data_IF_348033568915
#
_entry.id   IF_348033568915
#
_cell.length_a   1.000
_cell.length_b   1.000
_cell.length_c   1.000
_cell.angle_alpha   90.00
_cell.angle_beta   90.00
_cell.angle_gamma   90.00
#
_symmetry.space_group_name_H-M   'P 1'
#
loop_
_entity.id
_entity.type
_entity.pdbx_description
1 polymer ?
#
# COMPACT_ATOMS: atom_id res chain seq x y z
N UNK A 1 2.66 11.58 -21.14
CA UNK A 1 3.28 11.89 -19.68
C UNK A 1 1.53 11.72 -19.14
N UNK A 2 0.67 12.12 -19.53
CA UNK A 2 -0.65 11.40 -18.75
C UNK A 2 -1.59 10.51 -18.69
N UNK A 3 -1.35 9.85 -19.96
CA UNK A 3 -1.42 8.49 -20.33
C UNK A 3 -1.29 7.17 -19.54
N UNK A 4 0.54 7.57 -19.38
CA UNK A 4 1.12 6.80 -18.45
C UNK A 4 1.22 6.54 -17.32
N UNK A 5 0.77 7.48 -16.07
CA UNK A 5 0.30 7.61 -14.80
C UNK A 5 -0.99 7.47 -14.60
N UNK A 6 -2.44 7.40 -15.40
CA UNK A 6 -3.71 7.18 -15.26
C UNK A 6 -3.27 5.82 -15.31
N UNK A 7 -2.86 5.16 -16.68
CA UNK A 7 -2.92 3.56 -17.02
C UNK A 7 -2.04 3.30 -15.93
N UNK A 8 -0.90 3.83 -15.14
CA UNK A 8 -0.19 2.79 -14.19
C UNK A 8 -1.10 2.52 -12.56
N UNK A 9 -2.13 4.02 -12.50
CA UNK A 9 -3.03 3.66 -11.21
C UNK A 9 -4.35 3.08 -11.48
N UNK A 10 -4.81 3.06 -12.81
CA UNK A 10 -5.73 2.23 -13.15
C UNK A 10 -5.16 0.54 -12.89
N UNK A 11 -3.97 -0.11 -13.50
CA UNK A 11 -3.52 -1.26 -13.04
C UNK A 11 -3.34 -1.20 -11.57
N UNK A 12 -3.02 -0.54 -11.05
CA UNK A 12 -2.50 -0.71 -9.42
C UNK A 12 -3.88 -0.69 -8.41
N UNK A 13 -5.27 0.34 -9.05
CA UNK A 13 -6.66 0.36 -8.75
C UNK A 13 -6.93 -1.42 -9.20
N UNK A 14 -6.96 -2.18 -9.94
CA UNK A 14 -7.40 -3.13 -10.53
C UNK A 14 -6.01 -4.11 -10.06
N UNK A 15 -5.17 -4.15 -9.69
CA UNK A 15 -4.42 -4.81 -8.82
C UNK A 15 -5.03 -4.86 -7.49
N UNK A 16 -5.37 -3.83 -6.79
CA UNK A 16 -5.66 -3.47 -4.72
C UNK A 16 -6.99 -4.22 -4.92
N UNK A 17 -8.11 -3.24 -5.57
CA UNK A 17 -9.16 -3.70 -5.26
C UNK A 17 -9.77 -5.53 -5.98
N UNK A 18 -9.45 -5.88 -6.72
CA UNK A 18 -9.29 -7.34 -7.49
C UNK A 18 -8.88 -8.12 -5.99
N UNK A 19 -7.73 -8.06 -5.24
CA UNK A 19 -6.74 -8.94 -4.06
C UNK A 19 -7.83 -8.45 -2.70
N UNK A 20 -8.41 -7.22 -2.45
CA UNK A 20 -9.12 -6.92 -1.86
C UNK A 20 -10.83 -7.87 -1.96
N UNK A 21 -11.48 -7.74 -3.46
CA UNK A 21 -13.08 -8.52 -3.37
C UNK A 21 -12.36 -9.86 -3.21
N UNK A 22 -11.57 -10.35 -3.01
CA UNK A 22 -11.26 -11.69 -2.73
C UNK A 22 -10.59 -12.12 -1.24
N UNK A 23 -10.39 -11.43 -0.75
CA UNK A 23 -9.22 -11.44 0.67
C UNK A 23 -10.17 -11.85 1.94
N UNK A 24 -11.04 -11.51 2.05
CA UNK A 24 -12.37 -11.75 3.21
C UNK A 24 -12.86 -13.19 2.86
N UNK A 25 -13.53 -13.43 1.39
CA UNK A 25 -14.22 -14.52 0.94
C UNK A 25 -12.74 -15.80 1.38
N UNK A 26 -11.57 -15.56 0.16
CA UNK A 26 -10.52 -16.40 1.10
C UNK A 26 -10.56 -17.15 2.29
N UNK A 27 -10.23 -15.64 3.13
CA UNK A 27 -10.39 -16.00 4.87
C UNK A 27 -11.41 -16.89 5.13
N UNK A 28 -12.50 -16.76 4.97
CA UNK A 28 -13.51 -17.81 5.19
C UNK A 28 -14.15 -18.82 4.46
N UNK A 29 -13.48 -18.93 3.58
CA UNK A 29 -13.59 -20.31 2.78
C UNK A 29 -13.08 -21.62 3.75
N UNK A 30 -13.95 -22.57 3.40
CA UNK A 30 -13.36 -23.67 4.53
C UNK A 30 -12.16 -24.18 3.80
N UNK A 31 -11.51 -24.35 4.74
CA UNK A 31 -10.14 -24.92 4.76
C UNK A 31 -9.54 -26.51 3.72
N UNK A 32 -11.44 -26.94 3.35
CA UNK A 32 -11.10 -28.17 2.78
C UNK A 32 -11.66 -28.23 1.27
N UNK A 33 -11.60 -28.57 0.50
CA UNK A 33 -12.00 -28.96 -0.80
C UNK A 33 -11.06 -28.63 -2.28
N UNK A 34 -12.26 -28.16 -3.10
CA UNK A 34 -11.44 -27.89 -4.71
C UNK A 34 -10.81 -26.62 -4.62
N UNK A 35 -11.30 -25.86 -3.82
CA UNK A 35 -11.13 -24.02 -3.67
C UNK A 35 -11.01 -23.62 -2.19
N UNK A 36 -9.83 -24.49 -1.48
CA UNK A 36 -9.47 -24.12 -0.18
C UNK A 36 -9.28 -22.98 0.37
N UNK A 37 -9.85 -21.50 1.44
CA UNK A 37 -9.00 -21.07 2.02
C UNK A 37 -8.75 -21.20 2.96
N UNK A 38 -8.74 -20.21 3.93
CA UNK A 38 -8.35 -20.66 5.21
C UNK A 38 -9.04 -20.93 6.91
N UNK A 39 -10.04 -20.71 6.50
CA UNK A 39 -11.14 -21.69 7.31
C UNK A 39 -11.37 -20.47 8.48
N UNK A 40 -11.34 -18.96 8.44
CA UNK A 40 -10.93 -18.27 9.75
C UNK A 40 -12.46 -18.26 9.78
N UNK A 41 -13.11 -17.75 10.96
CA UNK A 41 -14.21 -17.41 11.81
C UNK A 41 -14.69 -15.89 11.30
N UNK A 42 -16.48 -15.69 10.46
CA UNK A 42 -16.11 -14.80 9.79
C UNK A 42 -15.80 -13.15 10.84
N UNK A 43 -16.06 -13.32 12.04
CA UNK A 43 -15.29 -12.32 13.17
C UNK A 43 -13.94 -12.29 12.89
N UNK A 44 -13.66 -13.09 12.62
CA UNK A 44 -11.84 -13.00 12.75
C UNK A 44 -11.33 -12.29 11.36
N UNK A 45 -12.28 -13.27 10.19
CA UNK A 45 -11.87 -12.31 9.31
C UNK A 45 -11.97 -11.41 8.97
N UNK A 46 -13.35 -10.30 9.58
CA UNK A 46 -13.35 -8.82 9.35
C UNK A 46 -12.19 -8.52 9.92
N UNK A 47 -11.87 -8.83 11.63
CA UNK A 47 -10.86 -8.09 12.66
C UNK A 47 -9.59 -8.03 11.69
N UNK A 48 -9.48 -9.09 11.21
CA UNK A 48 -8.26 -9.54 9.98
C UNK A 48 -7.81 -8.20 8.73
N UNK A 49 -8.80 -8.06 8.07
CA UNK A 49 -9.28 -7.02 7.05
C UNK A 49 -8.91 -5.90 7.22
N UNK A 50 -10.35 -5.60 9.10
CA UNK A 50 -10.02 -4.15 9.18
C UNK A 50 -8.58 -3.57 9.58
N UNK A 51 -7.59 -4.66 10.52
CA UNK A 51 -6.20 -4.27 10.69
C UNK A 51 -5.22 -3.98 9.40
N UNK A 52 -5.82 -4.98 8.07
CA UNK A 52 -4.71 -4.76 7.20
C UNK A 52 -5.34 -3.41 5.90
N UNK A 53 -6.60 -2.91 5.95
CA UNK A 53 -6.91 -1.55 5.29
C UNK A 53 -6.47 -0.69 7.15
N UNK A 54 -6.39 -0.59 8.00
CA UNK A 54 -5.79 0.21 8.67
C UNK A 54 -4.52 0.55 8.39
N UNK A 55 -3.56 -0.48 8.57
CA UNK A 55 -2.26 -0.41 8.04
C UNK A 55 -1.93 0.20 6.92
N UNK A 56 -2.38 0.14 5.64
CA UNK A 56 -2.68 0.62 4.07
C UNK A 56 -2.32 2.34 4.75
N UNK A 57 -3.53 2.50 5.15
CA UNK A 57 -3.56 4.21 5.50
C UNK A 57 -2.38 4.59 6.35
N UNK A 58 -2.28 4.21 7.44
CA UNK A 58 -1.28 4.73 8.47
C UNK A 58 -0.13 4.14 7.53
N UNK A 59 0.71 3.77 6.56
CA UNK A 59 1.92 3.16 5.94
C UNK A 59 2.14 4.40 5.23
N UNK A 60 0.98 4.79 4.37
CA UNK A 60 1.19 6.09 3.79
C UNK A 60 2.04 7.19 4.22
N UNK A 61 1.70 7.45 5.51
CA UNK A 61 2.38 8.49 6.12
C UNK A 61 4.08 8.36 6.11
N UNK A 62 4.83 7.62 6.61
CA UNK A 62 6.14 7.27 6.35
C UNK A 62 6.34 7.59 4.98
N UNK A 63 5.38 6.59 3.90
CA UNK A 63 6.06 6.18 2.54
C UNK A 63 5.66 7.60 1.89
N UNK A 64 4.94 9.05 2.24
CA UNK A 64 4.96 10.33 1.90
C UNK A 64 6.32 10.79 2.30
N UNK A 65 6.95 10.76 3.59
CA UNK A 65 7.87 11.47 4.34
C UNK A 65 9.46 10.58 3.45
N UNK A 66 8.96 9.69 3.64
CA UNK A 66 10.46 8.80 2.29
C UNK A 66 10.77 9.53 1.47
N UNK A 67 9.15 9.84 0.61
CA UNK A 67 9.26 9.85 -0.79
C UNK A 67 10.11 11.26 -0.70
N UNK A 68 9.04 12.58 -0.04
CA UNK A 68 9.49 13.82 0.10
C UNK A 68 10.90 14.36 0.31
N UNK A 69 11.55 13.27 1.58
CA UNK A 69 13.02 14.00 2.08
C UNK A 69 14.15 13.28 1.43
N UNK A 70 13.87 11.78 1.16
CA UNK A 70 14.66 10.81 0.98
C UNK A 70 15.42 10.30 -0.31
N UNK A 71 14.38 9.85 -1.37
CA UNK A 71 14.18 9.45 -2.44
C UNK A 71 13.62 9.97 -3.26
N UNK A 72 12.65 10.84 -3.57
CA UNK A 72 11.89 11.70 -4.32
C UNK A 72 10.79 10.67 -4.77
N UNK A 73 9.33 10.91 -5.06
CA UNK A 73 8.21 10.36 -5.16
C UNK A 73 8.57 9.66 -6.25
N UNK A 74 9.03 9.89 -7.65
CA UNK A 74 9.61 9.13 -8.97
C UNK A 74 9.75 7.78 -8.55
N UNK A 75 10.80 7.78 -7.32
CA UNK A 75 11.75 6.20 -6.53
C UNK A 75 10.96 5.81 -5.93
N UNK A 76 10.06 6.52 -5.18
CA UNK A 76 9.33 6.06 -4.21
C UNK A 76 7.52 5.24 -4.87
N UNK A 77 7.56 5.70 -6.16
CA UNK A 77 6.52 5.11 -7.20
C UNK A 77 6.91 4.18 -7.60
N UNK A 78 8.30 3.93 -7.96
CA UNK A 78 8.63 3.12 -8.28
C UNK A 78 8.76 1.53 -7.53
N UNK A 79 9.16 2.01 -6.54
CA UNK A 79 10.03 0.83 -5.58
C UNK A 79 8.86 0.35 -4.64
N UNK A 80 7.70 1.51 -4.66
CA UNK A 80 5.99 1.18 -4.27
C UNK A 80 5.56 -0.23 -5.06
N UNK A 81 5.07 0.40 -6.20
CA UNK A 81 5.18 -0.75 -7.06
C UNK A 81 5.82 -2.63 -7.44
N UNK A 82 7.17 -2.01 -7.01
CA UNK A 82 7.75 -3.16 -6.93
C UNK A 82 7.21 -3.91 -5.82
N UNK A 83 7.32 -3.62 -4.43
CA UNK A 83 6.31 -4.17 -3.50
C UNK A 83 5.54 -4.77 -3.93
N UNK A 84 4.50 -4.05 -4.33
CA UNK A 84 3.23 -4.63 -5.10
C UNK A 84 3.19 -6.07 -5.39
N UNK A 85 4.26 -5.87 -6.64
CA UNK A 85 4.09 -7.08 -7.62
C UNK A 85 4.32 -8.15 -6.51
N UNK A 86 5.28 -7.65 -5.36
CA UNK A 86 6.07 -9.06 -5.09
C UNK A 86 5.22 -9.45 -3.80
N UNK A 87 4.29 -8.39 -3.60
CA UNK A 87 3.57 -8.94 -2.33
C UNK A 87 2.22 -9.64 -3.16
N UNK A 88 1.69 -9.40 -3.83
CA UNK A 88 0.53 -10.30 -5.01
C UNK A 88 1.42 -11.19 -5.47
N UNK A 89 2.62 -11.63 -5.94
CA UNK A 89 3.41 -12.77 -6.00
C UNK A 89 3.60 -13.98 -5.22
N UNK A 90 3.60 -13.28 -3.79
CA UNK A 90 3.75 -13.78 -2.87
C UNK A 90 2.67 -14.16 -2.12
N UNK A 91 1.51 -13.67 -2.11
CA UNK A 91 -0.21 -14.28 -2.22
C UNK A 91 -0.63 -15.09 -2.49
N UNK A 92 0.10 -15.53 -4.32
CA UNK A 92 -0.96 -16.19 -4.87
C UNK A 92 0.23 -18.00 -4.41
N UNK A 93 1.37 -17.67 -3.16
CA UNK A 93 2.33 -19.23 -2.93
C UNK A 93 0.76 -19.37 -1.95
N UNK A 94 0.47 -21.07 -1.53
CA UNK A 94 -0.49 -21.84 -0.87
C UNK A 94 0.27 -22.26 0.53
N UNK A 95 0.52 -21.03 1.43
CA UNK A 95 0.98 -21.05 2.39
C UNK A 95 1.07 -19.77 3.53
N UNK A 96 0.50 -20.22 4.64
CA UNK A 96 0.20 -19.18 5.86
C UNK A 96 0.76 -18.12 5.88
N UNK A 97 2.26 -18.32 6.15
CA UNK A 97 3.38 -17.47 5.92
C UNK A 97 3.34 -16.50 4.67
N UNK A 98 3.62 -17.02 3.43
CA UNK A 98 3.09 -15.85 2.91
C UNK A 98 1.75 -15.26 2.61
N UNK A 99 0.70 -15.39 3.03
CA UNK A 99 -0.31 -14.86 3.31
C UNK A 99 -0.08 -13.23 4.09
N UNK A 100 0.62 -13.46 4.96
CA UNK A 100 1.00 -12.39 5.97
C UNK A 100 1.92 -11.99 5.27
N UNK A 101 3.56 -12.59 4.91
CA UNK A 101 4.51 -11.65 4.01
C UNK A 101 3.74 -10.57 2.97
N UNK A 102 3.00 -11.32 2.30
CA UNK A 102 1.96 -11.11 0.97
C UNK A 102 1.79 -9.50 1.03
N UNK A 103 0.41 -9.92 2.61
CA UNK A 103 -0.30 -8.31 2.98
C UNK A 103 0.76 -7.41 3.70
N UNK A 104 1.86 -7.85 4.09
CA UNK A 104 2.35 -6.84 5.11
C UNK A 104 3.22 -6.31 3.62
N UNK A 105 3.80 -6.90 2.40
CA UNK A 105 4.43 -6.32 1.30
C UNK A 105 3.67 -5.41 0.86
N UNK A 106 2.44 -5.37 0.79
CA UNK A 106 1.29 -4.39 -0.15
C UNK A 106 0.86 -3.46 0.94
N UNK A 107 0.76 -3.82 1.71
CA UNK A 107 0.69 -2.50 2.75
C UNK A 107 1.98 -1.55 3.06
N UNK A 108 3.24 -1.65 2.96
CA UNK A 108 4.28 -0.85 2.62
C UNK A 108 4.01 -0.69 0.89
N UNK A 109 4.05 -1.33 0.08
CA UNK A 109 3.91 -0.82 -1.57
C UNK A 109 2.76 0.39 -1.30
N UNK A 110 1.42 -0.23 -1.29
CA UNK A 110 0.36 0.86 -1.30
C UNK A 110 1.11 2.36 -0.63
N UNK A 111 1.15 2.12 0.65
CA UNK A 111 2.26 3.34 1.65
C UNK A 111 3.27 4.36 0.78
N UNK A 112 4.02 3.46 0.03
CA UNK A 112 5.01 4.35 -0.40
C UNK A 112 4.34 4.75 -2.39
N UNK A 113 3.42 3.91 -2.85
CA UNK A 113 3.11 4.72 -4.01
C UNK A 113 2.01 5.43 -4.14
N UNK A 114 0.93 4.94 -3.07
CA UNK A 114 -0.46 5.98 -3.40
C UNK A 114 -0.41 7.83 -2.86
N UNK A 115 0.53 8.04 -2.07
CA UNK A 115 0.42 9.55 -1.42
C UNK A 115 0.93 10.01 -2.97
N UNK A 116 2.18 9.48 -3.42
CA UNK A 116 3.59 10.01 -4.31
C UNK A 116 3.00 10.29 -5.53
N UNK A 117 1.96 9.03 -6.20
CA UNK A 117 1.27 9.20 -7.17
C UNK A 117 0.43 10.37 -7.81
N UNK A 118 -0.67 10.32 -6.43
CA UNK A 118 -1.31 11.70 -6.76
C UNK A 118 -0.69 13.19 -6.76
N UNK A 119 0.59 13.35 -5.67
CA UNK A 119 0.88 14.69 -5.65
C UNK A 119 1.69 15.38 -7.33
N UNK A 120 3.03 13.64 -7.86
CA UNK A 120 3.16 13.79 -9.57
C UNK A 120 1.92 14.51 -9.76
N UNK A 121 0.60 14.06 -10.01
CA UNK A 121 -0.35 13.95 -10.71
C UNK A 121 -0.40 15.97 -10.84
N UNK A 122 -1.02 16.26 -9.88
CA UNK A 122 -1.24 17.14 -9.34
C UNK A 122 0.19 18.27 -9.43
N UNK A 123 1.63 18.19 -9.66
CA UNK A 123 2.96 18.44 -10.47
C UNK A 123 2.79 18.96 -11.92
N UNK A 124 2.12 17.87 -12.58
CA UNK A 124 2.10 17.80 -13.82
C UNK A 124 1.75 19.44 -14.67
N UNK A 125 1.05 19.91 -13.89
CA UNK A 125 0.03 21.30 -14.55
C UNK A 125 0.47 22.33 -13.45
N UNK A 126 1.16 23.65 -14.48
CA UNK A 126 0.86 24.84 -13.66
C UNK A 126 -0.17 25.08 -12.91
N UNK A 127 -0.32 26.07 -11.77
CA UNK A 127 -1.20 26.70 -11.77
C UNK A 127 -2.52 27.14 -11.93
N UNK A 128 -1.43 27.87 -13.33
CA UNK A 128 -1.96 29.03 -13.88
C UNK A 128 -3.47 28.26 -15.14
N UNK A 129 -3.40 26.86 -14.91
CA UNK A 129 -4.11 26.13 -15.88
C UNK A 129 -4.85 24.95 -15.14
N UNK A 130 -5.44 25.56 -14.48
CA UNK A 130 -6.63 25.01 -13.64
C UNK A 130 -7.44 24.18 -14.05
N UNK A 131 -8.07 24.21 -15.24
CA UNK A 131 -8.55 23.51 -16.35
C UNK A 131 -8.36 22.69 -16.94
N UNK A 132 -6.83 22.80 -17.04
CA UNK A 132 -6.52 21.41 -17.79
C UNK A 132 -5.81 20.53 -16.41
N UNK A 133 -5.74 20.90 -15.50
CA UNK A 133 -5.42 19.95 -14.40
C UNK A 133 -6.95 19.68 -13.61
N UNK A 134 -7.31 20.10 -13.64
CA UNK A 134 -9.21 19.47 -12.90
C UNK A 134 -9.43 18.22 -14.31
N UNK A 135 -9.65 18.39 -15.81
CA UNK A 135 -9.69 17.40 -16.80
C UNK A 135 -8.34 16.09 -16.25
N UNK A 136 -7.40 16.54 -16.25
CA UNK A 136 -6.19 15.32 -15.90
C UNK A 136 -6.88 14.67 -14.81
N UNK A 137 -7.70 15.11 -13.24
CA UNK A 137 -8.29 14.75 -12.46
C UNK A 137 -9.44 13.80 -12.93
N UNK A 138 -9.90 14.39 -13.62
CA UNK A 138 -11.14 13.42 -14.07
C UNK A 138 -11.06 12.06 -15.17
N UNK A 139 -10.14 12.34 -15.56
CA UNK A 139 -9.51 10.65 -16.43
C UNK A 139 -8.80 10.13 -15.52
N UNK A 140 -7.79 10.64 -14.69
CA UNK A 140 -7.26 9.79 -13.68
C UNK A 140 -8.28 8.95 -12.95
N UNK A 141 -9.45 9.83 -12.29
CA UNK A 141 -10.41 9.20 -11.71
C UNK A 141 -11.62 8.26 -11.92
N UNK A 142 -11.25 8.02 -13.52
CA UNK A 142 -12.33 8.05 -14.27
C UNK A 142 -11.53 6.34 -14.63
N UNK A 143 -10.12 6.49 -14.56
CA UNK A 143 -8.81 5.17 -14.56
C UNK A 143 -9.11 4.13 -13.34
N UNK A 144 -9.24 5.38 -12.22
CA UNK A 144 -9.22 4.37 -10.94
C UNK A 144 -10.76 3.63 -10.75
N UNK A 145 -12.13 3.76 -11.30
CA UNK A 145 -13.57 3.82 -11.30
C UNK A 145 -13.10 2.48 -12.48
N UNK A 146 -12.89 2.09 -13.25
CA UNK A 146 -12.64 1.59 -14.28
C UNK A 146 -11.64 0.39 -14.32
N UNK A 147 -10.66 0.68 -13.59
CA UNK A 147 -9.85 -0.59 -12.72
C UNK A 147 -10.23 -1.38 -11.64
N UNK A 148 -11.00 -0.85 -10.97
CA UNK A 148 -11.74 -1.31 -9.38
C UNK A 148 -13.06 -1.88 -10.24
N UNK A 149 -13.67 -1.15 -10.98
CA UNK A 149 -15.54 -2.30 -11.64
C UNK A 149 -14.74 -3.41 -12.24
N UNK A 150 -13.48 -3.76 -12.90
CA UNK A 150 -12.76 -4.65 -13.73
C UNK A 150 -12.34 -5.60 -13.01
N UNK A 151 -11.24 -5.00 -11.81
CA UNK A 151 -11.30 -5.82 -10.97
C UNK A 151 -12.21 -7.21 -10.44
N UNK A 152 -12.69 -6.19 -9.51
CA UNK A 152 -14.45 -7.01 -8.90
C UNK A 152 -14.59 -7.92 -9.48
N UNK A 153 -15.27 -7.72 -10.86
CA UNK A 153 -15.04 -8.57 -11.88
C UNK A 153 -14.83 -9.80 -12.93
N UNK A 154 -13.17 -9.47 -13.04
CA UNK A 154 -12.47 -10.72 -13.09
C UNK A 154 -11.74 -11.23 -12.38
N UNK A 155 -11.42 -10.66 -11.55
CA UNK A 155 -10.55 -11.22 -10.02
C UNK A 155 -11.66 -11.72 -9.46
N UNK A 156 -12.34 -10.98 -8.78
CA UNK A 156 -13.59 -12.03 -7.85
C UNK A 156 -14.01 -13.10 -9.23
N UNK A 157 -14.32 -13.15 -10.02
CA UNK A 157 -14.38 -14.91 -10.46
C UNK A 157 -13.83 -15.24 -10.81
N UNK A 158 -12.45 -14.90 -11.17
CA UNK A 158 -11.17 -16.42 -11.28
C UNK A 158 -11.03 -16.67 -10.12
N UNK A 159 -11.01 -16.02 -8.64
CA UNK A 159 -10.66 -16.60 -7.21
C UNK A 159 -11.82 -17.32 -6.88
N UNK A 160 -13.12 -17.18 -7.31
CA UNK A 160 -14.03 -17.66 -6.35
C UNK A 160 -14.64 -18.82 -7.66
N UNK A 161 -14.11 -19.10 -8.97
CA UNK A 161 -14.84 -20.43 -9.62
C UNK A 161 -13.43 -21.40 -10.22
N UNK A 162 -11.89 -20.31 -10.27
CA UNK A 162 -10.93 -21.56 -10.09
C UNK A 162 -10.38 -21.36 -9.13
N UNK A 163 -9.66 -20.61 -8.58
CA UNK A 163 -9.09 -20.35 -7.49
C UNK A 163 -8.35 -18.90 -6.68
N UNK A 164 -8.73 -19.00 -5.22
CA UNK A 164 -8.12 -18.16 -4.52
C UNK A 164 -6.87 -17.57 -4.99
N UNK A 165 -5.88 -18.50 -5.27
CA UNK A 165 -4.38 -18.38 -5.52
C UNK A 165 -4.27 -17.35 -7.68
N UNK A 166 -5.35 -18.31 -7.75
CA UNK A 166 -4.89 -17.26 -9.40
C UNK A 166 -5.56 -16.31 -9.49
N UNK A 167 -6.50 -15.49 -8.47
CA UNK A 167 -7.23 -14.55 -8.30
C UNK A 167 -6.04 -13.53 -7.67
N UNK A 168 -5.30 -14.13 -7.01
CA UNK A 168 -4.11 -13.37 -6.08
C UNK A 168 -3.23 -13.34 -7.69
N UNK A 169 -3.14 -13.94 -7.78
CA UNK A 169 -1.68 -13.96 -9.40
C UNK A 169 -2.42 -13.10 -10.46
N UNK A 170 -3.58 -13.24 -10.76
CA UNK A 170 -3.70 -12.18 -11.95
C UNK A 170 -3.86 -10.71 -11.06
N UNK A 171 -3.84 -10.44 -9.96
CA UNK A 171 -4.23 -9.34 -9.39
C UNK A 171 -2.51 -8.82 -9.15
N UNK A 172 -1.53 -9.54 -9.21
CA UNK A 172 -0.16 -9.37 -9.39
C UNK A 172 -0.06 -8.91 -10.68
N UNK A 173 -0.29 -9.74 -11.76
CA UNK A 173 -0.18 -9.18 -13.51
C UNK A 173 -0.94 -8.40 -13.79
N UNK A 174 -2.02 -7.84 -12.90
CA UNK A 174 -2.07 -6.25 -13.31
C UNK A 174 -1.26 -5.38 -12.84
N UNK A 175 -0.79 -5.01 -11.70
CA UNK A 175 0.23 -4.58 -10.96
C UNK A 175 1.81 -4.42 -11.40
N UNK A 176 2.02 -5.80 -11.89
CA UNK A 176 3.35 -6.17 -13.21
C UNK A 176 2.94 -4.95 -14.40
N UNK A 177 1.60 -5.17 -15.03
CA UNK A 177 1.61 -4.24 -16.45
C UNK A 177 1.42 -2.75 -15.40
N UNK A 178 1.14 -2.38 -14.85
CA UNK A 178 1.43 -1.08 -14.49
C UNK A 178 2.31 -0.84 -14.55
N UNK A 179 2.97 -1.46 -13.19
CA UNK A 179 4.76 -1.19 -12.99
C UNK A 179 5.45 -1.44 -14.09
N UNK A 180 5.31 -2.02 -15.43
CA UNK A 180 6.16 -1.75 -17.08
C UNK A 180 5.65 -0.85 -17.59
N UNK A 181 4.07 -0.62 -17.57
CA UNK A 181 3.99 0.93 -17.89
C UNK A 181 4.34 1.87 -17.10
N UNK A 182 4.56 2.31 -15.89
CA UNK A 182 4.96 3.42 -15.15
C UNK A 182 6.69 3.27 -15.48
N UNK A 183 7.29 2.16 -16.05
CA UNK A 183 9.23 2.16 -15.91
C UNK A 183 9.11 2.36 -17.47
N UNK A 184 8.47 2.35 -18.37
CA UNK A 184 8.15 2.84 -19.92
C UNK A 184 8.15 4.35 -20.27
N UNK A 185 7.17 4.44 -18.85
CA UNK A 185 7.23 6.17 -18.94
C UNK A 185 7.89 7.35 -18.20
N UNK A 186 8.53 6.61 -17.25
CA UNK A 186 9.75 7.42 -16.36
C UNK A 186 10.36 8.46 -17.36
N UNK A 187 10.91 7.96 -18.56
CA UNK A 187 11.76 8.79 -19.31
C UNK A 187 11.00 10.20 -19.71
N UNK A 188 9.53 10.07 -19.64
CA UNK A 188 9.04 11.33 -20.49
C UNK A 188 8.72 12.06 -18.87
N UNK A 189 8.41 11.95 -17.69
CA UNK A 189 8.32 12.17 -16.38
C UNK A 189 9.75 12.80 -15.85
N UNK A 190 10.58 14.07 -16.76
CA UNK A 190 11.95 14.39 -16.47
C UNK A 190 11.44 15.53 -15.60
N UNK A 191 10.42 16.33 -14.90
CA UNK A 191 10.34 17.57 -14.32
C UNK A 191 9.56 17.79 -12.99
N UNK A 192 8.85 15.99 -12.75
CA UNK A 192 8.48 16.16 -11.84
C UNK A 192 8.58 14.82 -11.04
N UNK A 193 8.44 15.13 -9.74
CA UNK A 193 8.54 14.22 -9.01
C UNK A 193 10.14 13.76 -8.55
N UNK A 194 11.08 14.53 -8.83
CA UNK A 194 12.87 14.65 -8.20
C UNK A 194 12.72 15.16 -6.97
N UNK A 195 13.74 14.86 -6.32
CA UNK A 195 14.31 15.32 -5.01
C UNK A 195 14.65 16.84 -4.97
N UNK A 196 13.90 17.72 -4.60
CA UNK A 196 14.22 19.24 -4.68
C UNK A 196 15.61 19.06 -3.69
N UNK A 197 16.70 19.10 -3.67
CA UNK A 197 17.72 19.55 -2.82
C UNK A 197 17.99 20.43 -3.01
N UNK A 198 17.52 21.50 -2.10
CA UNK A 198 18.38 23.06 -2.27
C UNK A 198 19.57 22.67 -1.18
N UNK A 199 21.15 23.50 -2.13
CA UNK A 199 21.84 23.63 -1.63
C UNK A 199 23.03 22.47 -0.83
N UNK A 200 24.26 22.42 -1.57
CA UNK A 200 25.19 21.31 -1.29
C UNK A 200 25.46 21.12 -0.26
N UNK A 201 25.86 21.94 1.00
CA UNK A 201 26.27 22.04 2.04
C UNK A 201 25.72 21.38 2.98
N UNK A 202 24.04 22.06 2.94
CA UNK A 202 22.90 20.90 3.99
C UNK A 202 22.72 19.54 3.83
N UNK A 203 22.94 19.35 2.40
CA UNK A 203 22.85 17.72 1.93
C UNK A 203 23.46 16.49 3.02
N UNK A 204 24.97 16.86 3.66
CA UNK A 204 25.35 16.21 3.69
C UNK A 204 25.15 16.24 5.61
N UNK A 205 24.63 17.43 5.87
CA UNK A 205 23.77 17.28 7.27
C UNK A 205 22.85 16.94 7.42
N UNK A 206 21.90 17.17 6.59
CA UNK A 206 20.89 16.56 6.05
C UNK A 206 20.51 15.48 6.11
N UNK A 207 21.45 14.13 5.15
CA UNK A 207 21.60 12.72 5.25
C UNK A 207 22.16 12.36 6.18
N UNK A 208 22.84 12.87 7.00
CA UNK A 208 23.10 12.47 8.60
C UNK A 208 22.19 12.42 9.31
N UNK A 209 21.51 13.75 9.25
CA UNK A 209 20.52 13.96 10.06
C UNK A 209 18.51 12.98 10.14
N UNK A 210 18.58 13.05 8.81
CA UNK A 210 17.71 11.90 8.31
C UNK A 210 18.32 10.72 8.19
N UNK A 211 18.96 10.11 8.15
CA UNK A 211 19.41 8.77 8.95
C UNK A 211 19.10 8.37 10.15
N UNK A 212 19.87 9.40 10.96
CA UNK A 212 19.52 9.33 12.24
C UNK A 212 18.09 9.51 12.64
N UNK A 213 17.15 10.47 12.13
CA UNK A 213 15.68 10.59 12.47
C UNK A 213 14.91 9.34 12.06
N UNK A 214 15.57 9.09 10.99
CA UNK A 214 14.60 7.29 10.27
C UNK A 214 15.18 6.07 11.01
N UNK A 215 16.78 6.32 11.61
CA UNK A 215 16.73 5.36 12.65
C UNK A 215 16.06 5.51 13.86
N UNK A 216 15.84 7.01 14.31
CA UNK A 216 15.13 7.03 15.29
C UNK A 216 13.39 6.99 14.79
N UNK A 217 12.90 7.19 13.67
CA UNK A 217 11.77 7.18 13.67
C UNK A 217 11.30 5.17 13.63
N UNK A 218 12.21 4.50 12.93
CA UNK A 218 12.26 3.37 13.40
C UNK A 218 12.32 2.08 14.51
N UNK A 219 13.25 2.80 15.02
CA UNK A 219 13.56 2.23 15.89
C UNK A 219 11.58 2.53 17.14
N UNK A 220 11.21 3.86 17.14
CA UNK A 220 10.00 4.33 17.51
C UNK A 220 8.90 3.31 16.97
N UNK A 221 8.84 3.50 15.23
CA UNK A 221 8.18 2.41 14.81
C UNK A 221 7.66 1.41 15.35
N UNK A 222 8.89 0.46 15.42
CA UNK A 222 8.92 -0.74 15.91
C UNK A 222 8.53 -0.95 17.34
N UNK A 223 8.94 -0.09 17.81
CA UNK A 223 8.64 0.22 19.37
C UNK A 223 6.84 0.38 19.42
N UNK A 224 6.23 1.12 18.34
CA UNK A 224 5.06 1.06 18.43
C UNK A 224 4.41 -0.15 18.24
N UNK A 225 4.78 -0.84 16.88
CA UNK A 225 4.49 -2.11 16.40
C UNK A 225 4.27 -3.32 17.66
N UNK A 226 5.27 -3.33 18.11
CA UNK A 226 6.14 -4.29 19.32
C UNK A 226 4.66 -3.76 20.34
N UNK A 227 4.59 -2.52 20.82
CA UNK A 227 4.10 -2.24 21.76
C UNK A 227 2.11 -2.91 21.52
N UNK A 228 2.00 -2.45 20.16
CA UNK A 228 0.63 -2.47 19.37
C UNK A 228 0.87 -3.80 19.33
N UNK A 229 1.52 -4.72 18.80
CA UNK A 229 1.41 -6.28 18.42
C UNK A 229 0.69 -6.81 20.22
N UNK A 230 1.57 -6.65 20.96
CA UNK A 230 1.98 -6.93 22.30
C UNK A 230 0.08 -6.28 22.96
N UNK A 231 -0.05 -5.19 23.02
CA UNK A 231 -1.64 -4.74 23.29
C UNK A 231 -2.69 -6.17 22.57
N UNK A 232 -2.65 -5.64 21.35
CA UNK A 232 -3.13 -6.96 20.49
C UNK A 232 -3.33 -8.11 21.10
N UNK A 233 -2.36 -8.89 21.68
CA UNK A 233 -2.10 -10.10 21.85
C UNK A 233 -2.94 -10.31 23.36
N UNK A 234 -2.99 -8.82 24.31
CA UNK A 234 -3.03 -8.91 25.27
C UNK A 234 -4.99 -8.65 25.31
N UNK A 235 -5.17 -8.06 24.33
CA UNK A 235 -6.71 -7.81 24.00
C UNK A 235 -7.41 -8.78 23.34
N UNK A 236 -6.54 -9.75 22.95
CA UNK A 236 -7.60 -11.23 22.08
C UNK A 236 -7.39 -12.52 23.63
N UNK A 237 -6.71 -11.90 24.48
CA UNK A 237 -6.48 -13.01 25.55
C UNK A 237 -7.45 -12.43 27.01
N UNK A 238 -7.19 -11.26 26.81
CA UNK A 238 -8.30 -10.74 27.95
C UNK A 238 -9.02 -9.24 27.73
N UNK A 239 -10.56 -9.70 27.10
CA UNK A 239 -11.55 -9.47 26.43
C UNK A 239 -11.56 -7.63 27.10
N UNK A 240 -11.92 -8.35 28.95
CA UNK A 240 -12.38 -7.16 29.23
C UNK A 240 -11.25 -5.82 29.93
N UNK A 241 -10.29 -5.88 29.30
CA UNK A 241 -9.21 -4.71 29.82
C UNK A 241 -8.56 -3.82 28.53
N UNK A 242 -8.84 -4.95 26.87
CA UNK A 242 -8.10 -4.95 25.91
C UNK A 242 -8.15 -3.27 25.41
N UNK A 243 -9.69 -2.80 25.26
CA UNK A 243 -9.97 -1.54 24.70
C UNK A 243 -8.94 -0.27 25.78
N UNK A 244 -8.90 -0.56 27.25
CA UNK A 244 -7.96 0.62 28.05
C UNK A 244 -6.71 0.12 27.42
N UNK A 245 -6.09 -1.05 27.23
CA UNK A 245 -4.78 -1.39 27.34
C UNK A 245 -4.05 -1.14 25.52
N UNK A 246 -5.21 -1.18 24.61
CA UNK A 246 -5.30 -0.78 23.19
C UNK A 246 -5.05 1.04 23.42
N UNK A 247 -5.65 1.78 23.63
CA UNK A 247 -6.13 3.34 23.80
C UNK A 247 -4.72 3.93 24.47
N UNK A 248 -3.72 2.95 25.77
CA UNK A 248 -2.96 3.80 26.44
C UNK A 248 -1.36 3.12 25.87
N UNK A 249 -1.81 1.88 24.53
CA UNK A 249 -0.67 1.51 23.83
C UNK A 249 -0.42 2.79 22.27
N UNK A 250 -1.76 3.30 22.04
CA UNK A 250 -1.91 3.88 21.33
C UNK A 250 -0.72 5.64 21.27
N UNK A 251 -1.66 6.16 23.00
CA UNK A 251 -1.08 6.92 23.42
C UNK A 251 0.42 7.43 24.23
N UNK A 252 0.91 6.14 24.27
CA UNK A 252 2.38 5.89 24.51
C UNK A 252 3.71 5.72 23.06
N UNK A 253 2.84 5.35 21.96
CA UNK A 253 3.19 4.87 20.60
C UNK A 253 3.09 6.35 20.07
N UNK A 254 1.99 7.38 20.54
CA UNK A 254 2.19 9.03 19.66
C UNK A 254 3.14 9.97 20.60
N UNK A 255 3.23 9.55 21.94
CA UNK A 255 4.24 10.10 23.19
C UNK A 255 5.68 9.82 22.09
N UNK A 256 5.96 8.17 21.79
CA UNK A 256 6.96 8.24 21.14
C UNK A 256 7.82 8.98 20.16
N UNK A 257 6.49 9.61 18.84
CA UNK A 257 6.71 9.74 17.94
C UNK A 257 7.14 11.12 18.31
N UNK A 258 6.40 12.08 18.83
CA UNK A 258 6.68 13.64 19.06
C UNK A 258 7.11 13.63 19.76
N UNK A 259 7.96 13.41 21.09
CA UNK A 259 9.70 13.24 21.45
C UNK A 259 10.87 12.74 20.93
#
# INVERSE_FOLDING_TARGET
EMCIRDSTEMWERFSYYGMRAILVLYLIAEDVGKNAGLGFDEKEAYVLYGWYTMFVYIASIPGGIIADKIIGQKKAVFIGGMLLVAGHSVLAIEALWAFYAGLSLIVMGVGMLKPNISTMVGGLYPIEEQNKRDMGFYIFYMGINLGAASAALIVGYVGQNIGWHYGFGLAGIGMALGQLTYWYGQRFLTHVGNLVIDDRDESKKLKTNIVFSIFKSLNSTIGFCITFFVGLYIFFDAWDYGLLIMCLSFAVGIAIVVY
#
